data_IF_526793987801
#
_entry.id   IF_526793987801
#
_cell.length_a   1.000
_cell.length_b   1.000
_cell.length_c   1.000
_cell.angle_alpha   90.00
_cell.angle_beta   90.00
_cell.angle_gamma   90.00
#
_symmetry.space_group_name_H-M   'P 1'
#
loop_
_entity.id
_entity.type
_entity.pdbx_description
1 polymer ?
#
# COMPACT_ATOMS: atom_id res chain seq x y z
N UNK A 1 -23.56 12.28 -4.33
CA UNK A 1 -22.03 12.03 -4.16
C UNK A 1 -22.21 10.32 -4.30
N UNK A 2 -21.19 9.32 -4.87
CA UNK A 2 -21.34 7.87 -4.48
C UNK A 2 -20.63 7.92 -3.05
N UNK A 3 -21.00 7.10 -2.07
CA UNK A 3 -20.13 6.52 -1.09
C UNK A 3 -18.91 6.22 -1.18
N UNK A 4 -17.66 6.78 -0.78
CA UNK A 4 -16.61 5.82 -0.77
C UNK A 4 -16.69 4.62 -0.27
N UNK A 5 -16.37 3.42 -0.93
CA UNK A 5 -16.57 1.87 -0.03
C UNK A 5 -14.83 1.90 0.62
N UNK A 6 -15.50 1.80 1.94
CA UNK A 6 -13.83 1.42 2.68
C UNK A 6 -13.49 0.03 3.11
N UNK A 7 -12.23 -0.38 1.84
CA UNK A 7 -11.92 -1.67 2.45
C UNK A 7 -10.90 -1.82 3.71
N UNK A 8 -11.09 -2.90 4.25
CA UNK A 8 -10.55 -3.27 5.56
C UNK A 8 -9.63 -4.34 4.63
N UNK A 9 -8.29 -4.13 4.93
CA UNK A 9 -7.04 -4.62 4.54
C UNK A 9 -6.57 -5.99 5.59
N UNK A 10 -7.01 -6.96 5.32
CA UNK A 10 -6.49 -8.54 6.27
C UNK A 10 -4.75 -8.72 5.94
N UNK A 11 -4.44 -8.50 4.95
CA UNK A 11 -2.67 -8.27 5.09
C UNK A 11 -2.56 -7.95 3.32
N UNK A 12 -1.33 -7.84 3.02
CA UNK A 12 -0.95 -6.98 1.67
C UNK A 12 0.86 -7.61 1.14
N UNK A 13 1.35 -7.38 0.10
CA UNK A 13 2.35 -7.87 -0.36
C UNK A 13 2.45 -6.49 -1.37
N UNK A 14 3.90 -6.53 -1.15
CA UNK A 14 4.57 -5.08 -2.12
C UNK A 14 6.08 -5.99 -2.69
N UNK A 15 5.83 -5.70 -4.24
CA UNK A 15 6.98 -5.95 -4.93
C UNK A 15 7.37 -4.80 -5.56
N UNK A 16 8.70 -4.38 -6.06
CA UNK A 16 9.13 -3.49 -6.71
C UNK A 16 9.73 -3.88 -7.93
N UNK A 17 9.22 -2.89 -8.97
CA UNK A 17 9.90 -2.99 -10.32
C UNK A 17 11.39 -3.44 -10.31
N UNK A 18 12.37 -3.90 -11.15
CA UNK A 18 13.89 -3.85 -12.08
C UNK A 18 14.07 -2.69 -11.94
N UNK A 19 13.28 -1.38 -12.30
CA UNK A 19 14.35 -0.13 -12.43
C UNK A 19 14.24 0.58 -10.90
N UNK A 20 13.08 0.14 -10.64
CA UNK A 20 12.47 1.09 -8.78
C UNK A 20 11.88 2.13 -9.54
N UNK A 21 10.99 2.61 -9.95
CA UNK A 21 10.25 3.35 -10.30
C UNK A 21 9.00 3.35 -9.53
N UNK A 22 8.28 2.02 -9.56
CA UNK A 22 7.43 1.45 -8.73
C UNK A 22 7.00 0.31 -8.08
N UNK A 23 6.38 0.32 -6.69
CA UNK A 23 6.08 -0.86 -6.21
C UNK A 23 4.35 -1.20 -6.36
N UNK A 24 4.35 -2.30 -7.09
CA UNK A 24 2.89 -3.40 -7.39
C UNK A 24 2.91 -3.54 -5.82
N UNK A 25 1.87 -2.90 -5.07
CA UNK A 25 0.93 -3.29 -4.02
C UNK A 25 -0.27 -4.35 -4.01
N UNK A 26 0.07 -5.25 -3.60
CA UNK A 26 -1.73 -6.03 -2.99
C UNK A 26 -2.06 -6.53 -2.15
N UNK A 27 -3.45 -6.04 -2.27
CA UNK A 27 -4.15 -5.68 -0.65
C UNK A 27 -5.54 -7.02 -0.79
N UNK A 28 -5.38 -7.94 0.06
CA UNK A 28 -6.10 -8.68 0.98
C UNK A 28 -7.06 -8.16 1.77
N UNK A 29 -8.38 -7.99 1.45
CA UNK A 29 -9.52 -7.97 2.28
C UNK A 29 -9.82 -8.78 2.90
N UNK A 30 -10.31 -8.28 4.19
CA UNK A 30 -11.27 -9.06 5.25
C UNK A 30 -12.79 -9.69 4.61
N UNK A 31 -12.73 -9.28 2.84
CA UNK A 31 -13.99 -9.87 2.04
C UNK A 31 -13.79 -8.69 1.43
N UNK A 32 -14.27 -9.90 -0.26
CA UNK A 32 -13.99 -9.73 -1.59
C UNK A 32 -12.72 -10.01 -2.32
N UNK A 33 -12.90 -9.21 -3.51
CA UNK A 33 -11.27 -9.64 -4.29
C UNK A 33 -10.03 -8.79 -4.06
N UNK A 34 -8.76 -9.77 -3.83
CA UNK A 34 -7.92 -8.63 -3.96
C UNK A 34 -8.03 -7.48 -4.62
N UNK A 35 -7.12 -6.40 -4.97
CA UNK A 35 -6.92 -5.37 -5.53
C UNK A 35 -4.93 -4.94 -5.35
N UNK A 36 -4.88 -4.63 -7.22
CA UNK A 36 -2.92 -4.61 -7.06
C UNK A 36 -3.19 -3.50 -7.30
N UNK A 37 -2.40 -2.11 -6.96
CA UNK A 37 -2.51 -0.91 -7.56
C UNK A 37 -0.71 -0.60 -7.71
N UNK A 38 -0.51 0.17 -8.54
CA UNK A 38 0.65 0.26 -8.66
C UNK A 38 1.05 2.38 -7.93
N UNK A 39 2.28 2.27 -6.91
CA UNK A 39 2.99 2.94 -5.87
C UNK A 39 3.61 3.54 -6.56
N UNK A 40 4.09 4.68 -7.25
CA UNK A 40 4.85 5.26 -7.62
C UNK A 40 5.94 5.61 -6.38
N UNK A 41 7.68 5.96 -6.49
CA UNK A 41 8.61 5.66 -6.18
C UNK A 41 8.49 7.09 -5.09
N UNK A 42 7.97 8.38 -5.64
CA UNK A 42 7.81 9.55 -4.86
C UNK A 42 6.57 9.43 -3.85
N UNK A 43 5.51 8.49 -4.08
CA UNK A 43 4.59 8.26 -3.21
C UNK A 43 5.01 7.52 -1.80
N UNK A 44 5.90 6.21 -1.97
CA UNK A 44 6.62 5.24 -1.51
C UNK A 44 7.32 6.37 -0.25
N UNK A 45 8.51 7.37 -0.61
CA UNK A 45 9.28 8.00 0.03
C UNK A 45 8.26 8.96 1.02
N UNK A 46 7.61 9.47 0.11
CA UNK A 46 6.50 10.21 1.10
C UNK A 46 5.48 9.75 2.03
N UNK A 47 5.13 8.31 1.83
CA UNK A 47 4.41 7.51 3.11
C UNK A 47 5.55 6.95 4.28
N UNK A 48 6.78 6.50 3.49
CA UNK A 48 8.17 6.68 4.52
C UNK A 48 8.35 7.16 5.29
N UNK A 49 8.45 8.41 5.26
CA UNK A 49 8.29 10.11 5.93
C UNK A 49 7.24 10.47 6.86
N UNK A 50 6.14 9.59 6.71
CA UNK A 50 4.97 10.38 6.97
C UNK A 50 4.12 9.06 7.74
N UNK A 51 4.45 8.03 7.52
CA UNK A 51 3.60 6.86 8.52
C UNK A 51 4.20 6.56 10.28
N UNK A 52 3.62 5.97 10.89
CA UNK A 52 3.63 6.02 12.01
C UNK A 52 4.40 5.29 12.26
N UNK A 53 6.25 5.24 13.05
CA UNK A 53 6.28 3.80 13.30
C UNK A 53 5.98 3.29 14.33
N UNK A 54 6.33 1.84 14.24
CA UNK A 54 5.58 0.87 14.91
C UNK A 54 6.24 0.82 16.88
N UNK A 55 5.40 1.30 18.00
CA UNK A 55 6.38 1.53 19.38
C UNK A 55 5.73 0.03 19.99
N UNK A 56 5.26 -0.74 19.38
CA UNK A 56 4.63 -2.40 20.46
C UNK A 56 5.73 -3.21 19.93
N UNK A 57 6.67 -3.59 20.84
CA UNK A 57 7.09 -5.06 20.80
C UNK A 57 6.58 -6.30 20.53
N UNK A 58 5.09 -6.19 21.05
CA UNK A 58 4.82 -7.43 20.96
C UNK A 58 3.20 -7.38 19.84
N UNK A 59 3.43 -6.42 19.07
CA UNK A 59 2.53 -6.24 17.59
C UNK A 59 3.25 -7.08 16.89
N UNK A 60 2.09 -8.24 16.54
CA UNK A 60 2.13 -9.37 15.62
C UNK A 60 1.70 -9.22 14.13
N UNK A 61 2.32 -9.52 13.31
CA UNK A 61 2.58 -9.19 11.69
C UNK A 61 0.94 -9.86 11.48
N UNK A 62 0.54 -9.41 10.35
CA UNK A 62 -0.77 -10.19 9.55
C UNK A 62 -0.60 -11.51 9.33
N UNK A 63 -1.73 -12.23 9.30
CA UNK A 63 -1.52 -13.46 8.80
C UNK A 63 -1.65 -13.80 7.27
N UNK A 64 -1.43 -14.99 6.99
CA UNK A 64 -1.72 -15.08 5.16
C UNK A 64 -1.13 -14.09 4.09
N UNK A 65 0.11 -13.70 4.17
CA UNK A 65 0.45 -12.73 2.97
C UNK A 65 -0.14 -13.11 1.67
N UNK A 66 -0.37 -12.08 0.61
CA UNK A 66 -1.19 -12.88 -0.62
C UNK A 66 0.28 -12.74 -0.99
N UNK A 67 0.22 -13.25 -2.30
CA UNK A 67 1.46 -13.14 -3.38
C UNK A 67 1.39 -12.89 -4.65
N UNK A 68 1.88 -12.05 -5.35
CA UNK A 68 2.16 -11.40 -6.02
C UNK A 68 2.90 -12.03 -6.86
N UNK A 69 2.22 -12.36 -8.18
CA UNK A 69 2.29 -13.34 -9.25
C UNK A 69 2.55 -12.24 -10.66
N UNK A 70 3.34 -12.98 -11.59
CA UNK A 70 3.91 -12.59 -12.67
C UNK A 70 2.89 -11.34 -13.26
N UNK A 71 1.66 -12.24 -13.64
CA UNK A 71 0.33 -11.49 -14.22
C UNK A 71 -0.05 -10.44 -13.70
N UNK A 72 0.21 -9.82 -12.18
CA UNK A 72 -0.15 -8.63 -11.37
C UNK A 72 0.60 -7.78 -11.96
N UNK A 73 2.05 -7.96 -12.47
CA UNK A 73 2.88 -6.97 -13.16
C UNK A 73 2.19 -6.45 -14.29
N UNK A 74 1.69 -7.79 -15.57
CA UNK A 74 1.12 -7.84 -16.53
C UNK A 74 0.28 -6.73 -16.64
N UNK A 75 -0.86 -7.21 -15.98
CA UNK A 75 -2.20 -6.15 -15.99
C UNK A 75 -2.76 -4.92 -15.81
N UNK A 76 -2.75 -4.88 -17.61
CA UNK A 76 -3.36 -3.33 -17.51
C UNK A 76 -4.32 -2.89 -17.30
N UNK A 77 -5.11 -3.34 -16.54
CA UNK A 77 -6.69 -2.85 -16.02
C UNK A 77 -5.95 -2.30 -14.16
N UNK A 78 -4.55 -2.80 -13.61
CA UNK A 78 -3.93 -2.30 -12.17
C UNK A 78 -3.81 -0.51 -12.66
N UNK A 79 -4.59 -0.05 -11.26
CA UNK A 79 -4.05 1.70 -11.76
C UNK A 79 -3.09 1.71 -10.96
N UNK A 80 -2.55 3.38 -11.16
CA UNK A 80 -1.51 4.08 -10.96
C UNK A 80 -2.03 4.85 -9.43
N UNK A 81 -1.73 5.16 -8.39
CA UNK A 81 -1.24 5.53 -7.73
C UNK A 81 -0.69 7.27 -8.02
N UNK A 82 -1.25 8.14 -7.76
CA UNK A 82 -1.45 9.78 -8.10
C UNK A 82 -0.91 10.11 -7.06
N UNK A 83 -2.24 10.02 -6.05
CA UNK A 83 -1.74 10.85 -4.53
C UNK A 83 -2.41 9.78 -3.52
N UNK A 84 -1.77 10.62 -2.25
CA UNK A 84 -1.96 9.71 -1.29
C UNK A 84 -3.15 10.49 0.16
N UNK A 85 -4.02 10.52 0.90
CA UNK A 85 -4.17 10.92 1.67
C UNK A 85 -4.72 9.89 2.94
N UNK A 86 -3.82 9.98 3.73
CA UNK A 86 -3.87 9.35 5.25
C UNK A 86 -4.83 9.85 6.33
N UNK A 87 -5.47 9.42 7.08
CA UNK A 87 -6.25 10.26 8.00
C UNK A 87 -6.15 9.08 9.24
N UNK A 88 -5.09 9.50 10.20
CA UNK A 88 -4.62 8.21 11.56
C UNK A 88 -6.25 8.18 12.53
N UNK A 89 -6.14 6.77 12.73
CA UNK A 89 -6.85 6.98 14.49
C UNK A 89 -6.28 5.79 15.47
N UNK A 90 -6.58 5.78 16.34
CA UNK A 90 -6.00 5.20 17.41
C UNK A 90 -5.50 3.51 17.43
N UNK A 91 -6.32 3.19 16.31
CA UNK A 91 -5.53 1.47 15.88
C UNK A 91 -5.79 1.28 14.35
N UNK A 92 -5.58 2.33 13.87
CA UNK A 92 -6.19 2.08 12.42
C UNK A 92 -5.34 3.61 11.12
N UNK A 93 -4.84 3.01 10.55
CA UNK A 93 -4.80 4.24 9.44
C UNK A 93 -5.92 4.28 8.18
N UNK A 94 -7.05 5.26 7.92
CA UNK A 94 -7.31 5.20 6.77
C UNK A 94 -7.08 5.94 5.18
N UNK A 95 -6.17 5.04 4.57
CA UNK A 95 -5.36 5.61 3.47
C UNK A 95 -6.75 5.47 1.86
N UNK A 96 -6.83 6.61 1.56
CA UNK A 96 -7.36 6.95 0.19
C UNK A 96 -6.57 7.35 -0.75
N UNK A 97 -6.53 6.31 -1.89
CA UNK A 97 -5.85 6.37 -3.13
C UNK A 97 -6.34 7.07 -4.11
N UNK A 98 -5.90 8.22 -4.76
CA UNK A 98 -6.20 8.76 -5.82
C UNK A 98 -5.54 7.88 -6.98
N UNK A 99 -6.41 7.79 -8.03
CA UNK A 99 -5.86 6.11 -8.99
C UNK A 99 -6.22 7.27 -10.44
N UNK A 100 -5.16 6.43 -11.61
CA UNK A 100 -5.39 7.57 -12.45
C UNK A 100 -6.18 7.25 -13.58
N UNK A 101 -7.22 5.70 -13.26
CA UNK A 101 -8.20 5.40 -14.35
C UNK A 101 -9.44 5.04 -14.14
N UNK A 102 -9.51 4.69 -12.17
CA UNK A 102 -10.53 4.24 -11.92
C UNK A 102 -10.83 5.11 -10.37
N UNK A 103 -11.96 4.73 -9.83
CA UNK A 103 -12.29 5.06 -8.80
C UNK A 103 -11.39 5.57 -7.60
N UNK A 104 -11.22 6.36 -6.94
CA UNK A 104 -10.66 6.05 -5.81
C UNK A 104 -10.62 4.72 -5.01
N UNK A 105 -9.31 4.50 -4.49
CA UNK A 105 -9.30 2.78 -3.55
C UNK A 105 -9.24 3.81 -2.37
N UNK A 106 -10.08 3.60 -1.11
CA UNK A 106 -9.94 3.02 0.55
C UNK A 106 -9.52 2.36 1.66
N UNK A 107 -8.74 2.43 1.58
CA UNK A 107 -8.37 0.93 2.56
C UNK A 107 -8.45 1.40 3.90
N UNK A 108 -8.46 0.52 4.70
CA UNK A 108 -8.16 0.75 6.16
C UNK A 108 -7.35 -0.34 6.56
N UNK A 109 -6.18 0.20 7.12
CA UNK A 109 -5.40 -0.58 7.42
C UNK A 109 -4.69 -0.57 9.46
N UNK A 110 -4.83 -1.62 9.53
CA UNK A 110 -5.03 -2.07 11.50
C UNK A 110 -3.22 -1.38 11.43
N UNK A 111 -3.05 -1.43 12.94
CA UNK A 111 -1.42 -1.14 13.26
C UNK A 111 -0.60 -2.34 12.72
N UNK A 112 -0.82 -3.38 12.72
CA UNK A 112 0.03 -4.78 12.04
C UNK A 112 0.29 -4.14 10.16
N UNK A 113 -0.67 -3.83 9.64
CA UNK A 113 -0.68 -3.66 8.44
C UNK A 113 0.35 -2.25 8.12
N UNK A 114 0.12 -1.31 8.90
CA UNK A 114 0.26 -0.45 9.03
C UNK A 114 2.14 -0.87 8.69
N UNK A 115 2.46 -1.75 9.89
CA UNK A 115 4.22 -1.63 9.88
C UNK A 115 4.37 -2.82 8.82
N UNK A 116 3.73 -3.57 8.83
CA UNK A 116 4.11 -4.47 7.49
C UNK A 116 4.11 -3.57 5.92
N UNK A 117 3.47 -2.92 6.04
CA UNK A 117 3.53 -1.57 4.81
C UNK A 117 4.71 -0.74 4.85
N UNK A 118 5.14 -0.60 6.07
CA UNK A 118 6.68 0.20 6.37
C UNK A 118 8.00 -0.27 6.04
N UNK A 119 8.05 -1.53 6.55
CA UNK A 119 8.95 -2.43 6.91
C UNK A 119 9.38 -2.96 5.61
N UNK A 120 8.27 -3.67 4.17
CA UNK A 120 8.07 -3.48 2.94
C UNK A 120 8.57 -2.35 2.09
N UNK A 121 8.34 -1.24 2.16
CA UNK A 121 8.99 -0.11 1.93
C UNK A 121 10.13 0.05 1.75
N UNK A 122 10.28 0.12 3.35
CA UNK A 122 11.80 0.44 3.80
C UNK A 122 12.97 -0.84 3.47
N UNK A 123 12.64 -2.11 3.36
CA UNK A 123 13.10 -2.80 2.47
C UNK A 123 13.89 -2.57 1.07
N UNK A 124 12.44 -2.04 0.50
CA UNK A 124 12.80 -1.79 -1.43
C UNK A 124 13.35 -0.17 -1.16
N UNK A 125 13.54 0.72 -0.25
CA UNK A 125 14.13 2.12 -0.58
C UNK A 125 15.13 2.20 -0.80
N UNK A 126 16.18 1.30 -1.04
CA UNK A 126 17.62 0.90 -1.52
C UNK A 126 17.49 0.81 -2.81
N UNK A 127 16.08 0.25 -3.59
CA UNK A 127 15.90 -0.75 -4.73
C UNK A 127 15.10 0.96 -5.63
N UNK A 128 14.16 1.77 -4.72
CA UNK A 128 13.93 2.63 -5.77
C UNK A 128 14.65 3.74 -6.24
N UNK A 129 14.32 4.10 -7.11
CA UNK A 129 14.52 5.44 -7.38
C UNK A 129 14.40 7.06 -6.41
N UNK A 130 15.05 7.19 -5.59
CA UNK A 130 14.92 8.80 -4.52
C UNK A 130 15.46 10.00 -6.34
N UNK A 131 14.42 10.61 -6.53
CA UNK A 131 14.82 11.79 -6.96
C UNK A 131 15.35 13.35 -6.42
N UNK A 132 14.93 12.80 -5.30
CA UNK A 132 15.24 13.94 -4.10
C UNK A 132 14.44 15.11 -4.54
N UNK A 133 12.87 14.99 -3.89
CA UNK A 133 11.96 15.81 -3.54
C UNK A 133 11.96 16.58 -2.18
#
# INVERSE_FOLDING_TARGET
MKQAVIRQVKSMYLSCDPIGNLLLAKFSFEGGKDACVFIPASVVFWLLAHLPVNQDPELLPPPNLPHVLPEDWDDVVNPRVLSVQCKQFDDAIRMTMELDRTANLTVLLNRSNVELMRQMMEGYRGNLMDLGF
#
